data_IF_064306798286
#
_entry.id   IF_064306798286
#
_cell.length_a   1.000
_cell.length_b   1.000
_cell.length_c   1.000
_cell.angle_alpha   90.00
_cell.angle_beta   90.00
_cell.angle_gamma   90.00
#
_symmetry.space_group_name_H-M   'P 1'
#
loop_
_entity.id
_entity.type
_entity.pdbx_description
1 polymer ?
#
# COMPACT_ATOMS: atom_id res chain seq x y z
N UNK A 1 14.22 27.73 0.86
CA UNK A 1 14.43 26.63 0.87
C UNK A 1 13.87 25.57 1.29
N UNK A 2 12.94 24.36 0.73
CA UNK A 2 12.41 23.32 0.66
C UNK A 2 13.14 21.96 1.03
N UNK A 3 12.87 21.68 2.67
CA UNK A 3 13.82 20.74 3.07
C UNK A 3 13.15 19.55 2.44
N UNK A 4 13.61 18.72 1.41
CA UNK A 4 13.39 17.58 0.77
C UNK A 4 14.02 16.52 1.76
N UNK A 5 12.76 15.73 2.62
CA UNK A 5 12.99 14.53 3.90
C UNK A 5 13.35 13.67 2.45
N UNK A 6 14.51 13.08 2.12
CA UNK A 6 14.34 12.00 1.20
C UNK A 6 13.93 10.71 2.34
N UNK A 7 13.46 10.15 1.81
CA UNK A 7 12.39 8.78 2.32
C UNK A 7 13.80 7.99 3.41
N UNK A 8 13.18 7.96 4.34
CA UNK A 8 14.36 6.65 5.44
C UNK A 8 13.75 5.34 4.32
N UNK A 9 15.03 4.89 4.11
CA UNK A 9 15.21 3.38 3.25
C UNK A 9 14.29 2.68 4.51
N UNK A 10 13.58 2.16 4.43
CA UNK A 10 12.67 1.52 4.74
C UNK A 10 12.60 0.22 4.48
N UNK A 11 12.86 -1.14 4.72
CA UNK A 11 12.98 -2.20 4.68
C UNK A 11 11.83 -2.91 3.78
N UNK A 12 11.95 -3.27 3.01
CA UNK A 12 10.05 -4.12 2.23
C UNK A 12 10.83 -5.23 2.94
N UNK A 13 9.05 -5.49 3.41
CA UNK A 13 8.72 -6.45 4.34
C UNK A 13 7.95 -7.47 3.76
N UNK A 14 7.80 -7.01 2.47
CA UNK A 14 6.80 -7.73 1.60
C UNK A 14 6.98 -9.48 1.20
N UNK A 15 8.24 -10.01 1.18
CA UNK A 15 8.71 -10.77 1.73
C UNK A 15 8.79 -11.74 3.01
N UNK A 16 8.38 -11.23 3.93
CA UNK A 16 8.76 -11.35 5.42
C UNK A 16 7.70 -11.49 6.43
N UNK A 17 6.30 -10.79 5.65
CA UNK A 17 5.52 -11.39 6.65
C UNK A 17 4.08 -11.51 5.59
N UNK A 18 3.37 -11.98 6.14
CA UNK A 18 1.98 -12.49 6.04
C UNK A 18 0.49 -11.68 6.51
N UNK A 19 -0.11 -11.14 6.02
CA UNK A 19 -1.01 -10.59 6.34
C UNK A 19 -2.58 -11.47 6.35
N UNK A 20 -3.64 -11.17 7.25
CA UNK A 20 -4.26 -12.34 7.56
C UNK A 20 -5.42 -12.10 6.12
N UNK A 21 -5.45 -13.24 5.90
CA UNK A 21 -6.30 -13.48 4.13
C UNK A 21 -7.10 -12.24 3.61
N UNK A 22 -8.17 -12.44 4.93
CA UNK A 22 -8.90 -11.48 4.76
C UNK A 22 -9.32 -10.31 4.69
N UNK A 23 -8.15 -9.50 5.44
CA UNK A 23 -7.72 -8.00 5.52
C UNK A 23 -6.89 -7.74 4.01
N UNK A 24 -5.83 -8.70 3.57
CA UNK A 24 -5.31 -8.91 2.26
C UNK A 24 -6.69 -8.47 0.93
N UNK A 25 -7.37 -9.58 1.18
CA UNK A 25 -8.92 -9.64 0.35
C UNK A 25 -9.37 -8.55 0.30
N UNK A 26 -9.78 -7.89 1.26
CA UNK A 26 -10.56 -6.21 0.92
C UNK A 26 -9.65 -5.63 0.75
N UNK A 27 -7.92 -5.39 1.04
CA UNK A 27 -7.40 -4.30 0.70
C UNK A 27 -7.50 -4.35 -1.05
N UNK A 28 -7.39 -5.28 -1.46
CA UNK A 28 -6.93 -5.48 -3.14
C UNK A 28 -8.82 -5.08 -3.89
N UNK A 29 -9.51 -5.49 -2.56
CA UNK A 29 -10.77 -4.91 -3.84
C UNK A 29 -11.18 -3.75 -3.38
N UNK A 30 -10.61 -2.83 -2.25
CA UNK A 30 -10.77 -1.28 -2.27
C UNK A 30 -9.73 -0.73 -3.13
N UNK A 31 -8.68 -1.09 -3.20
CA UNK A 31 -7.54 -0.63 -4.60
C UNK A 31 -8.51 -0.75 -5.55
N UNK A 32 -8.64 -1.83 -5.94
CA UNK A 32 -9.55 -1.97 -7.58
C UNK A 32 -10.77 -1.19 -7.67
N UNK A 33 -11.66 -0.62 -6.26
CA UNK A 33 -12.07 0.45 -6.44
C UNK A 33 -11.96 1.60 -6.61
N UNK A 34 -10.84 2.23 -6.18
CA UNK A 34 -9.81 3.46 -6.08
C UNK A 34 -9.32 4.05 -7.58
N UNK A 35 -8.81 2.27 -8.14
CA UNK A 35 -8.30 2.48 -9.40
C UNK A 35 -9.64 2.86 -10.39
N UNK A 36 -10.27 2.70 -10.02
CA UNK A 36 -11.72 2.17 -11.22
C UNK A 36 -12.38 4.25 -10.88
N UNK A 37 -12.11 4.47 -9.65
CA UNK A 37 -12.51 6.08 -9.76
C UNK A 37 -11.30 6.69 -10.17
N UNK A 38 -10.51 6.70 -10.18
CA UNK A 38 -9.45 7.39 -10.73
C UNK A 38 -9.30 7.31 -12.35
N UNK A 39 -9.31 6.19 -13.39
CA UNK A 39 -9.32 5.98 -14.16
C UNK A 39 -10.57 6.99 -15.00
N UNK A 40 -11.99 6.81 -14.41
CA UNK A 40 -13.25 7.30 -14.33
C UNK A 40 -13.20 8.94 -14.53
N UNK A 41 -12.53 9.25 -13.64
CA UNK A 41 -12.33 10.88 -13.13
C UNK A 41 -10.66 11.09 -14.31
N UNK A 42 -9.78 10.73 -14.76
CA UNK A 42 -8.75 10.99 -15.49
C UNK A 42 -8.96 10.51 -17.19
N UNK A 43 -9.99 9.60 -17.02
CA UNK A 43 -10.02 9.25 -18.77
C UNK A 43 -9.71 8.41 -19.33
N UNK A 44 -8.22 7.85 -18.52
CA UNK A 44 -7.82 6.91 -18.77
C UNK A 44 -7.92 5.68 -19.60
N UNK A 45 -8.05 4.72 -20.32
CA UNK A 45 -7.94 3.21 -20.79
C UNK A 45 -7.25 2.24 -20.42
N UNK A 46 -5.92 2.66 -19.24
CA UNK A 46 -5.11 1.28 -19.38
C UNK A 46 -5.29 0.78 -17.99
N UNK A 47 -4.65 -0.33 -18.28
CA UNK A 47 -4.21 -1.09 -16.30
C UNK A 47 -4.02 -0.51 -15.46
N UNK A 48 -4.87 -0.81 -14.13
CA UNK A 48 -4.11 -0.35 -13.19
C UNK A 48 -3.21 -0.95 -12.77
N UNK A 49 -1.71 -0.78 -13.38
CA UNK A 49 -0.77 -1.15 -12.19
C UNK A 49 -0.63 -0.58 -10.82
N UNK A 50 -0.26 -1.34 -10.04
CA UNK A 50 0.31 -1.56 -8.76
C UNK A 50 1.91 -1.16 -8.95
N UNK A 51 2.06 0.39 -8.99
CA UNK A 51 3.06 0.46 -9.10
C UNK A 51 4.55 -0.06 -8.52
N UNK A 52 4.11 0.17 -7.54
CA UNK A 52 5.13 0.54 -5.87
C UNK A 52 4.25 -0.47 -4.93
N UNK A 53 4.91 -1.38 -4.28
CA UNK A 53 3.93 -2.17 -3.07
C UNK A 53 5.48 -1.67 -1.95
N UNK A 54 5.16 -1.16 -1.05
CA UNK A 54 6.25 -0.52 0.27
C UNK A 54 5.09 -1.34 2.04
N UNK A 55 6.12 -1.99 1.97
CA UNK A 55 5.76 -2.51 3.32
C UNK A 55 6.63 -2.90 4.53
N UNK A 56 6.34 -1.50 5.59
CA UNK A 56 7.24 -1.48 6.51
C UNK A 56 6.48 -1.42 7.82
N UNK A 57 7.36 -1.38 9.09
CA UNK A 57 6.47 -1.04 10.47
C UNK A 57 6.85 0.23 10.89
N UNK A 58 5.48 0.47 11.27
CA UNK A 58 5.87 2.19 12.05
C UNK A 58 5.72 1.60 13.43
N UNK A 59 6.24 3.00 14.10
CA UNK A 59 6.75 3.31 15.61
C UNK A 59 5.92 2.13 16.37
N UNK A 60 4.80 2.12 16.07
CA UNK A 60 3.62 1.25 17.03
C UNK A 60 3.58 -0.32 16.39
N UNK A 61 4.58 -0.69 15.77
CA UNK A 61 4.51 -2.04 15.16
C UNK A 61 3.84 -2.93 15.00
N UNK A 62 2.92 -1.64 13.91
CA UNK A 62 1.91 -2.05 13.23
C UNK A 62 2.21 -1.85 11.71
N UNK A 63 1.73 -2.74 10.55
CA UNK A 63 2.29 -3.15 9.22
C UNK A 63 1.56 -1.89 8.93
N UNK A 64 2.58 -1.35 8.02
CA UNK A 64 2.06 -0.75 6.49
C UNK A 64 2.09 -0.52 5.71
N UNK A 65 1.61 -0.63 4.38
CA UNK A 65 1.24 -1.19 3.11
C UNK A 65 0.92 -0.11 2.30
N UNK A 66 1.79 0.67 1.75
CA UNK A 66 1.62 1.17 0.67
C UNK A 66 1.41 0.99 -0.73
N UNK A 67 0.11 1.28 -1.26
CA UNK A 67 0.37 0.83 -3.02
C UNK A 67 -0.12 2.54 -3.85
N UNK A 68 0.73 2.54 -4.97
CA UNK A 68 0.36 3.82 -5.62
C UNK A 68 -0.17 3.50 -6.97
N UNK A 69 -1.08 3.88 -7.31
CA UNK A 69 -1.94 3.84 -8.61
C UNK A 69 -1.79 5.55 -9.14
N UNK A 70 -1.59 5.18 -10.55
CA UNK A 70 -1.70 6.51 -11.61
C UNK A 70 -1.43 7.91 -10.48
N UNK A 71 -0.08 7.93 -9.79
CA UNK A 71 0.70 8.83 -9.06
C UNK A 71 -0.36 9.47 -7.57
N UNK A 72 -1.37 8.64 -7.26
CA UNK A 72 -2.00 8.36 -6.07
C UNK A 72 -1.52 7.62 -5.02
N UNK A 73 -1.04 8.04 -3.89
CA UNK A 73 -0.87 6.62 -3.01
C UNK A 73 -2.02 6.35 -1.99
N UNK A 74 -2.39 5.51 -1.79
CA UNK A 74 -3.48 4.72 -0.63
C UNK A 74 -2.11 3.85 -0.01
N UNK A 75 -2.62 4.06 1.82
CA UNK A 75 -2.20 2.81 2.80
C UNK A 75 -3.17 2.53 3.27
N UNK A 76 -2.75 1.17 3.68
CA UNK A 76 -3.24 0.47 4.46
C UNK A 76 -2.32 -0.05 6.04
N UNK A 77 -3.07 0.44 7.37
CA UNK A 77 -2.72 -0.08 7.95
C UNK A 77 -2.99 -1.12 8.88
N UNK A 78 -1.93 -2.29 9.14
CA UNK A 78 -2.51 -3.49 9.32
C UNK A 78 -2.27 -3.54 10.92
N UNK A 79 -2.84 -3.66 12.09
CA UNK A 79 -2.92 -3.79 13.16
C UNK A 79 -1.39 -4.73 13.50
N UNK A 80 -1.29 -5.09 14.69
CA UNK A 80 -0.51 -6.11 15.21
C UNK A 80 -1.51 -6.72 15.72
N UNK A 81 -1.55 -8.07 15.54
CA UNK A 81 -2.12 -9.49 14.70
C UNK A 81 -3.18 -9.91 14.18
N UNK A 82 -2.90 -9.06 12.83
CA UNK A 82 -3.78 -9.42 11.74
C UNK A 82 -2.50 -9.65 10.58
N UNK A 83 -1.45 -9.48 11.46
CA UNK A 83 -0.26 -10.13 10.17
C UNK A 83 0.70 -10.89 11.01
N UNK A 84 1.38 -11.50 10.47
CA UNK A 84 2.72 -12.56 11.18
C UNK A 84 3.85 -12.75 10.52
N UNK A 85 4.99 -12.86 11.25
CA UNK A 85 6.22 -13.18 10.61
C UNK A 85 6.49 -14.23 9.69
N UNK A 86 6.81 -14.46 8.86
CA UNK A 86 6.97 -16.01 7.67
C UNK A 86 8.11 -16.98 8.47
#
# INVERSE_FOLDING_TARGET
MANIVLSKDFEDLSDKVEVNPLVYQHWVDALSEFASSVRLRNGFSSVVEIAEENWHLNDDGDLVITATIEMESMQMIVPRGLWEWL
#
